data_IF_238462250720
#
_entry.id   IF_238462250720
#
_cell.length_a   1.000
_cell.length_b   1.000
_cell.length_c   1.000
_cell.angle_alpha   90.00
_cell.angle_beta   90.00
_cell.angle_gamma   90.00
#
_symmetry.space_group_name_H-M   'P 1'
#
loop_
_entity.id
_entity.type
_entity.pdbx_description
1 polymer ?
#
# COMPACT_ATOMS: atom_id res chain seq x y z
N UNK A 1 -6.28 8.42 16.51
CA UNK A 1 -7.38 8.77 15.30
C UNK A 1 -8.00 7.90 15.20
N UNK A 2 -9.21 7.99 14.98
CA UNK A 2 -10.36 6.95 14.65
C UNK A 2 -10.18 5.68 13.59
N UNK A 3 -10.80 4.83 13.85
CA UNK A 3 -10.85 3.71 12.57
C UNK A 3 -11.40 3.87 11.14
N UNK A 4 -12.06 4.74 11.28
CA UNK A 4 -12.98 5.33 10.11
C UNK A 4 -12.69 6.61 9.01
N UNK A 5 -11.29 6.92 9.78
CA UNK A 5 -10.58 8.36 9.23
C UNK A 5 -9.90 7.72 8.70
N UNK A 6 -9.08 6.05 8.91
CA UNK A 6 -8.36 5.12 8.52
C UNK A 6 -8.57 5.12 6.92
N UNK A 7 -9.87 3.84 6.99
CA UNK A 7 -10.35 3.39 6.46
C UNK A 7 -10.97 4.60 5.44
N UNK A 8 -11.22 5.51 5.26
CA UNK A 8 -11.90 6.62 4.29
C UNK A 8 -10.57 7.50 3.52
N UNK A 9 -9.57 7.53 4.25
CA UNK A 9 -7.93 8.02 3.81
C UNK A 9 -7.88 6.78 2.48
N UNK A 10 -7.90 5.56 3.13
CA UNK A 10 -7.45 4.65 1.91
C UNK A 10 -8.02 4.62 1.34
N UNK A 11 -9.53 3.90 1.09
CA UNK A 11 -10.52 4.48 0.57
C UNK A 11 -10.61 5.44 -0.76
N UNK A 12 -10.16 6.61 -0.17
CA UNK A 12 -9.79 7.77 -1.15
C UNK A 12 -8.76 7.54 -2.19
N UNK A 13 -7.49 6.90 -1.46
CA UNK A 13 -6.56 7.01 -1.84
C UNK A 13 -6.42 5.69 -3.36
N UNK A 14 -7.13 4.77 -2.92
CA UNK A 14 -7.84 3.87 -3.83
C UNK A 14 -8.35 4.05 -4.98
N UNK A 15 -9.55 4.81 -4.98
CA UNK A 15 -10.24 5.91 -5.98
C UNK A 15 -9.33 6.30 -6.57
N UNK A 16 -8.28 7.20 -5.99
CA UNK A 16 -7.64 8.32 -6.67
C UNK A 16 -6.54 7.23 -7.95
N UNK A 17 -5.90 5.94 -7.37
CA UNK A 17 -5.22 5.51 -7.82
C UNK A 17 -5.81 4.50 -9.25
N UNK A 18 -7.45 4.04 -9.11
CA UNK A 18 -8.16 3.41 -10.25
C UNK A 18 -8.38 4.39 -11.02
N UNK A 19 -8.62 6.04 -10.59
CA UNK A 19 -8.94 6.94 -11.65
C UNK A 19 -7.78 7.69 -12.45
N UNK A 20 -6.46 7.17 -11.55
CA UNK A 20 -5.38 8.14 -12.08
C UNK A 20 -3.95 6.95 -12.78
N UNK A 21 -4.13 5.61 -12.51
CA UNK A 21 -3.35 5.04 -13.07
C UNK A 21 -3.25 4.76 -14.25
N UNK A 22 -4.32 4.47 -15.45
CA UNK A 22 -4.62 4.38 -16.83
C UNK A 22 -3.96 5.79 -17.47
N UNK A 23 -3.87 6.81 -16.69
CA UNK A 23 -3.08 8.13 -17.10
C UNK A 23 -1.55 7.92 -17.20
N UNK A 24 -0.83 7.08 -16.45
CA UNK A 24 0.50 7.04 -15.81
C UNK A 24 0.81 6.16 -17.01
N UNK A 25 0.17 5.26 -17.27
CA UNK A 25 0.82 4.35 -18.23
C UNK A 25 0.79 4.97 -19.79
N UNK A 26 0.09 5.72 -20.17
CA UNK A 26 -0.24 6.84 -21.41
C UNK A 26 1.25 8.14 -21.49
N UNK A 27 1.57 8.45 -19.90
CA UNK A 27 2.54 8.99 -19.84
C UNK A 27 4.14 8.87 -20.27
N UNK A 28 4.18 7.44 -19.20
CA UNK A 28 5.41 6.53 -19.27
C UNK A 28 6.20 7.01 -21.11
N UNK A 29 5.59 6.87 -22.04
CA UNK A 29 6.32 7.04 -22.85
C UNK A 29 7.13 8.69 -23.50
N UNK A 30 6.76 9.60 -22.81
CA UNK A 30 6.85 10.93 -23.10
C UNK A 30 8.27 11.52 -21.75
N UNK A 31 8.39 10.29 -20.70
CA UNK A 31 9.44 10.53 -19.79
C UNK A 31 11.00 10.09 -20.01
N UNK A 32 10.89 8.78 -20.87
CA UNK A 32 11.93 8.05 -21.60
C UNK A 32 12.78 9.11 -21.95
N UNK A 33 12.26 10.42 -22.82
CA UNK A 33 13.63 11.17 -23.20
C UNK A 33 14.62 12.02 -22.04
N UNK A 34 13.47 12.26 -20.63
CA UNK A 34 13.33 13.72 -19.49
C UNK A 34 14.60 12.18 -18.39
N UNK A 35 14.35 11.10 -18.41
CA UNK A 35 15.20 10.75 -17.44
C UNK A 35 16.12 10.36 -18.09
N UNK A 36 16.53 10.01 -18.84
CA UNK A 36 17.24 9.01 -19.97
C UNK A 36 17.03 7.46 -20.04
N UNK A 37 17.42 6.57 -20.65
CA UNK A 37 17.11 5.46 -21.10
C UNK A 37 17.58 4.33 -19.85
N UNK A 38 17.10 4.85 -18.56
CA UNK A 38 18.24 3.93 -17.70
C UNK A 38 16.70 3.97 -16.18
N UNK A 39 15.69 4.79 -16.51
CA UNK A 39 14.31 4.58 -15.64
C UNK A 39 13.56 3.48 -16.60
N UNK A 40 13.63 2.43 -15.70
CA UNK A 40 12.27 1.30 -16.16
C UNK A 40 10.66 1.99 -15.69
N UNK A 41 9.84 1.25 -16.36
CA UNK A 41 8.13 1.48 -15.76
C UNK A 41 8.16 1.42 -14.50
N UNK A 42 8.77 0.57 -14.02
CA UNK A 42 8.22 -0.11 -13.00
C UNK A 42 9.47 1.08 -11.59
N UNK A 43 10.14 1.28 -12.22
CA UNK A 43 10.84 2.37 -10.79
C UNK A 43 10.43 3.50 -11.42
N UNK A 44 9.81 4.02 -12.07
CA UNK A 44 8.62 5.03 -12.32
C UNK A 44 7.18 4.99 -11.80
N UNK A 45 7.17 4.17 -11.77
CA UNK A 45 4.89 3.62 -11.10
C UNK A 45 5.67 3.75 -9.64
N UNK A 46 6.67 2.93 -8.75
CA UNK A 46 7.03 2.38 -7.30
C UNK A 46 7.39 4.39 -7.07
N UNK A 47 8.15 5.33 -7.43
CA UNK A 47 8.19 6.67 -7.37
C UNK A 47 6.85 7.42 -7.48
N UNK A 48 6.29 7.10 -8.80
CA UNK A 48 4.64 7.91 -8.61
C UNK A 48 3.78 7.56 -7.45
N UNK A 49 3.81 6.44 -7.25
CA UNK A 49 2.89 5.65 -6.14
C UNK A 49 3.77 6.11 -4.85
N UNK A 50 4.87 6.24 -4.51
CA UNK A 50 5.28 6.58 -3.22
C UNK A 50 4.89 8.07 -2.89
N UNK A 51 5.02 8.97 -3.80
CA UNK A 51 4.87 10.17 -4.00
C UNK A 51 3.73 10.56 -3.40
N UNK A 52 2.48 9.97 -4.15
CA UNK A 52 0.95 10.27 -4.03
C UNK A 52 0.59 9.31 -2.68
N UNK A 53 0.88 8.33 -2.06
CA UNK A 53 0.87 8.05 -0.84
C UNK A 53 1.40 8.07 0.28
N UNK A 54 2.69 9.55 -0.07
CA UNK A 54 3.45 10.73 1.23
C UNK A 54 1.96 11.79 1.04
N UNK A 55 1.58 11.97 0.15
CA UNK A 55 0.65 12.77 0.30
C UNK A 55 -0.73 13.20 0.42
N UNK A 56 -1.14 12.01 -0.29
CA UNK A 56 -2.60 11.63 -0.08
C UNK A 56 -3.02 11.03 1.30
N UNK A 57 -1.81 10.52 1.64
CA UNK A 57 -2.24 9.39 3.07
C UNK A 57 -1.57 9.81 4.21
N UNK A 58 -0.06 9.26 4.02
CA UNK A 58 0.54 9.90 4.98
C UNK A 58 0.60 11.58 5.57
N UNK A 59 0.78 12.34 5.06
CA UNK A 59 0.50 13.90 5.18
C UNK A 59 -1.15 13.99 6.20
N UNK A 60 -2.08 12.88 5.95
CA UNK A 60 -3.30 12.93 6.74
C UNK A 60 -3.03 11.98 7.95
N UNK A 61 -2.22 11.13 8.14
CA UNK A 61 -2.32 9.72 9.01
C UNK A 61 -1.37 10.17 10.58
N UNK A 62 -0.51 10.91 9.81
CA UNK A 62 0.81 11.39 10.33
C UNK A 62 0.73 13.21 10.10
N UNK A 63 0.60 13.38 11.18
CA UNK A 63 -0.10 14.93 11.03
C UNK A 63 1.29 15.63 11.93
N UNK A 64 1.62 15.26 12.69
CA UNK A 64 3.40 15.36 13.01
C UNK A 64 4.36 14.81 12.30
N UNK A 65 4.81 15.98 10.98
CA UNK A 65 5.80 15.74 9.88
C UNK A 65 7.02 14.94 10.15
N UNK A 66 7.66 15.69 11.27
CA UNK A 66 8.66 15.85 12.07
C UNK A 66 8.86 14.36 12.77
N UNK A 67 8.21 13.00 13.21
CA UNK A 67 8.02 12.44 13.95
C UNK A 67 7.55 11.09 13.60
N UNK A 68 6.74 11.44 12.90
CA UNK A 68 5.32 10.19 12.45
C UNK A 68 5.67 9.98 10.94
N UNK A 69 6.11 9.16 10.89
CA UNK A 69 5.90 8.60 9.32
C UNK A 69 5.23 7.36 9.15
N UNK A 70 4.98 7.08 7.79
CA UNK A 70 4.31 5.67 7.54
C UNK A 70 5.38 4.93 6.87
N UNK A 71 5.30 3.47 7.31
CA UNK A 71 5.99 2.77 6.11
C UNK A 71 6.30 2.85 4.44
N UNK A 72 6.58 2.92 3.68
CA UNK A 72 6.39 2.24 2.23
C UNK A 72 5.52 1.71 1.54
N UNK A 73 4.58 2.32 0.46
CA UNK A 73 3.68 1.62 0.01
C UNK A 73 4.14 1.10 -1.12
N UNK A 74 3.79 -0.01 -1.02
CA UNK A 74 4.06 -1.40 -2.12
C UNK A 74 5.57 -1.30 -2.18
N UNK A 75 6.05 -1.86 -3.77
CA UNK A 75 7.87 -1.79 -3.74
C UNK A 75 8.20 -0.14 -3.71
N UNK A 76 8.83 -0.08 -2.44
CA UNK A 76 9.87 1.10 -1.85
C UNK A 76 10.16 1.80 -3.76
N UNK A 77 10.28 3.05 -3.39
CA UNK A 77 10.61 3.81 -4.00
C UNK A 77 12.13 3.51 -4.29
N UNK A 78 13.49 3.41 -4.06
CA UNK A 78 14.66 2.94 -4.53
C UNK A 78 15.08 4.61 -4.83
N UNK A 79 14.67 5.77 -4.51
CA UNK A 79 15.16 6.95 -4.94
C UNK A 79 16.86 7.43 -4.74
N UNK A 80 16.75 6.64 -3.88
CA UNK A 80 18.34 7.57 -2.34
C UNK A 80 18.86 6.11 -1.94
N UNK A 81 20.02 6.57 -1.58
CA UNK A 81 20.93 5.22 -1.67
C UNK A 81 20.93 4.41 -0.15
N UNK A 82 19.62 5.36 0.65
CA UNK A 82 19.07 4.85 1.85
C UNK A 82 17.67 5.27 2.48
N UNK A 83 16.90 5.64 1.51
CA UNK A 83 15.50 5.92 1.54
C UNK A 83 14.65 5.78 0.80
N UNK A 84 13.59 5.37 0.51
CA UNK A 84 11.89 5.43 -0.06
C UNK A 84 11.43 6.29 0.24
N UNK A 85 11.80 7.25 0.53
CA UNK A 85 11.02 8.71 0.77
C UNK A 85 11.44 9.66 -0.02
N UNK A 86 10.24 10.62 -0.64
CA UNK A 86 10.36 11.59 -2.10
C UNK A 86 10.79 12.96 -1.09
N UNK A 87 9.73 12.91 -0.15
CA UNK A 87 9.40 14.76 0.76
C UNK A 87 10.59 14.73 1.88
N UNK A 88 10.73 13.35 2.43
CA UNK A 88 11.80 13.42 3.90
C UNK A 88 13.07 12.59 3.94
N UNK A 89 14.10 12.56 2.71
CA UNK A 89 14.41 11.36 2.76
C UNK A 89 15.63 10.54 3.75
N UNK A 90 15.51 11.25 4.47
CA UNK A 90 16.25 11.16 6.06
C UNK A 90 15.23 10.49 7.22
N UNK A 91 13.83 10.55 7.35
CA UNK A 91 13.27 9.71 7.85
C UNK A 91 12.94 8.81 7.77
N UNK A 92 12.76 8.23 9.22
CA UNK A 92 12.51 6.12 8.99
C UNK A 92 11.19 6.57 9.13
N UNK A 93 10.61 5.26 8.89
CA UNK A 93 8.93 4.45 8.95
C UNK A 93 8.89 4.83 10.81
N UNK A 94 7.97 5.32 11.24
CA UNK A 94 7.72 4.73 12.80
C UNK A 94 6.51 4.34 12.49
N UNK A 95 5.49 4.21 11.82
CA UNK A 95 4.54 3.61 11.78
C UNK A 95 3.99 2.54 10.12
N UNK A 96 3.35 1.88 10.28
CA UNK A 96 2.78 1.47 9.36
C UNK A 96 1.06 0.70 9.19
N UNK A 97 0.81 0.39 8.12
CA UNK A 97 -1.06 0.57 8.00
C UNK A 97 -0.78 -1.22 8.22
N UNK A 98 -2.10 -1.58 8.80
CA UNK A 98 -2.24 -2.86 9.07
C UNK A 98 -3.44 -3.10 8.77
N UNK A 99 -4.05 -4.57 7.92
CA UNK A 99 -5.07 -5.24 8.00
C UNK A 99 -5.86 -5.69 8.80
N UNK A 100 -6.95 -5.96 8.85
CA UNK A 100 -7.95 -6.00 10.24
C UNK A 100 -9.33 -6.78 9.79
N UNK A 101 -9.85 -7.89 10.06
CA UNK A 101 -10.87 -8.34 10.07
C UNK A 101 -12.05 -6.97 10.67
N UNK A 102 -13.64 -6.77 9.04
CA UNK A 102 -14.17 -5.99 9.80
C UNK A 102 -14.54 -6.00 11.39
N UNK A 103 -15.13 -7.47 11.23
CA UNK A 103 -16.13 -7.86 12.71
C UNK A 103 -15.29 -9.18 13.63
N UNK A 104 -14.08 -8.88 13.69
CA UNK A 104 -12.62 -9.92 13.76
C UNK A 104 -13.17 -11.93 14.09
N UNK A 105 -13.96 -11.60 12.81
CA UNK A 105 -14.53 -12.84 11.86
C UNK A 105 -13.27 -13.40 11.51
N UNK A 106 -12.98 -14.92 11.23
CA UNK A 106 -12.10 -15.38 10.03
C UNK A 106 -12.81 -14.86 8.19
N UNK A 107 -11.89 -15.01 7.55
CA UNK A 107 -12.30 -14.39 6.22
C UNK A 107 -11.15 -15.18 5.41
N UNK A 108 -11.75 -15.39 3.95
CA UNK A 108 -11.50 -15.99 2.85
C UNK A 108 -10.37 -15.21 2.03
N UNK A 109 -9.16 -15.75 2.40
CA UNK A 109 -7.90 -15.40 1.87
C UNK A 109 -8.27 -15.96 0.45
N UNK A 110 -7.73 -15.43 -0.63
CA UNK A 110 -8.22 -15.11 -2.04
C UNK A 110 -7.69 -16.54 -3.22
N UNK A 111 -6.77 -16.46 -2.81
CA UNK A 111 -5.92 -17.44 -3.79
C UNK A 111 -5.74 -19.06 -3.30
N UNK A 112 -5.55 -19.15 -1.81
CA UNK A 112 -5.53 -20.50 -1.39
C UNK A 112 -7.24 -20.79 -1.21
N UNK A 113 -8.24 -20.49 -1.33
CA UNK A 113 -9.44 -20.14 -0.54
C UNK A 113 -9.73 -20.56 0.68
N UNK A 114 -8.40 -20.64 1.64
CA UNK A 114 -8.79 -21.08 2.98
C UNK A 114 -9.25 -19.79 3.66
N UNK A 115 -9.87 -20.37 4.55
CA UNK A 115 -10.57 -19.01 6.04
C UNK A 115 -9.09 -18.95 6.97
N UNK A 116 -8.71 -17.75 7.10
CA UNK A 116 -7.75 -17.15 8.17
C UNK A 116 -8.37 -16.22 8.97
N UNK A 117 -7.99 -16.34 9.87
CA UNK A 117 -8.27 -16.11 11.47
C UNK A 117 -7.46 -14.71 11.22
N UNK A 118 -7.45 -13.97 10.94
CA UNK A 118 -6.09 -12.50 11.48
C UNK A 118 -6.27 -11.92 12.65
N UNK A 119 -7.03 -12.26 14.01
CA UNK A 119 -6.86 -11.53 14.90
C UNK A 119 -6.27 -12.73 15.81
N UNK A 120 -6.15 -13.89 15.19
CA UNK A 120 -5.20 -15.00 15.79
C UNK A 120 -4.00 -15.08 15.36
N UNK A 121 -3.56 -14.53 14.50
CA UNK A 121 -1.85 -14.74 14.18
C UNK A 121 -1.03 -14.31 15.11
N UNK A 122 0.21 -14.68 14.91
CA UNK A 122 1.02 -13.99 15.70
C UNK A 122 1.47 -12.38 15.53
N UNK A 123 1.06 -11.96 14.83
CA UNK A 123 1.78 -10.63 14.65
C UNK A 123 0.50 -9.82 13.69
N UNK A 124 0.27 -8.82 13.62
CA UNK A 124 -0.26 -7.93 12.53
C UNK A 124 -0.14 -7.96 11.28
N UNK A 125 -0.82 -7.94 10.43
CA UNK A 125 -0.86 -8.35 8.74
C UNK A 125 -0.85 -6.77 8.00
N UNK A 126 0.28 -6.28 7.61
CA UNK A 126 0.89 -5.46 6.74
C UNK A 126 0.09 -5.25 5.73
N UNK A 127 -0.19 -3.89 5.46
CA UNK A 127 -0.83 -4.10 3.83
C UNK A 127 0.45 -3.19 2.91
N UNK A 128 0.75 -4.35 1.73
CA UNK A 128 1.38 -3.58 1.16
C UNK A 128 1.08 -3.44 -0.13
N UNK A 129 -0.25 -3.32 -0.64
CA UNK A 129 -0.78 -2.99 -1.82
C UNK A 129 -2.15 -3.30 -2.23
N UNK A 130 -3.02 -2.45 -2.61
CA UNK A 130 -4.05 -2.70 -3.55
C UNK A 130 -3.97 -3.39 -4.63
N UNK A 131 -4.94 -4.02 -5.04
CA UNK A 131 -5.08 -5.11 -6.20
C UNK A 131 -6.29 -5.33 -6.93
N UNK A 132 -6.74 -5.54 -8.25
CA UNK A 132 -7.65 -6.52 -8.52
C UNK A 132 -7.67 -8.29 -8.40
N UNK A 133 -8.43 -8.72 -7.59
CA UNK A 133 -8.03 -9.81 -7.25
C UNK A 133 -9.50 -10.33 -8.46
N UNK A 134 -9.24 -11.86 -9.01
CA UNK A 134 -10.27 -12.41 -10.02
C UNK A 134 -9.62 -13.72 -9.84
N UNK A 135 -10.62 -15.09 -9.17
CA UNK A 135 -10.11 -16.19 -9.48
C UNK A 135 -9.02 -17.10 -9.45
N UNK A 136 -8.71 -16.16 -8.38
CA UNK A 136 -7.04 -16.52 -7.35
C UNK A 136 -5.76 -16.24 -8.06
N UNK A 137 -5.52 -15.05 -9.44
CA UNK A 137 -4.77 -14.49 -9.70
C UNK A 137 -4.92 -12.88 -9.57
N UNK A 138 -3.90 -11.60 -9.46
CA UNK A 138 -4.29 -10.40 -9.33
C UNK A 138 -3.46 -9.82 -10.07
N UNK A 139 -4.03 -8.54 -10.15
CA UNK A 139 -3.51 -7.96 -11.49
C UNK A 139 -3.36 -6.57 -10.23
N UNK A 140 -1.92 -5.97 -10.35
CA UNK A 140 -1.48 -4.96 -9.66
C UNK A 140 -2.01 -3.87 -10.62
N UNK A 141 -2.59 -2.45 -9.77
CA UNK A 141 -2.87 -1.23 -10.21
C UNK A 141 -4.16 -1.35 -11.22
N UNK A 142 -4.72 -2.45 -11.59
CA UNK A 142 -5.54 -2.28 -12.53
C UNK A 142 -7.31 -2.42 -11.91
N UNK A 143 -7.84 -1.52 -12.47
CA UNK A 143 -9.21 -1.22 -11.97
C UNK A 143 -9.59 -2.59 -12.11
N UNK A 144 -11.00 -3.05 -11.35
CA UNK A 144 -11.49 -2.64 -10.11
C UNK A 144 -10.15 -3.17 -8.79
N UNK A 145 -9.48 -2.42 -8.24
CA UNK A 145 -8.59 -2.23 -6.78
C UNK A 145 -9.55 -3.12 -5.59
N UNK A 146 -10.10 -4.01 -6.22
CA UNK A 146 -11.46 -4.46 -4.90
C UNK A 146 -10.41 -5.46 -3.83
N UNK A 147 -8.71 -5.48 -3.53
CA UNK A 147 -8.91 -6.62 -2.40
C UNK A 147 -7.66 -5.67 -2.17
N UNK A 148 -6.84 -6.27 -1.06
CA UNK A 148 -5.45 -6.22 -0.52
C UNK A 148 -4.27 -7.40 -0.30
N UNK A 149 -3.21 -6.83 -0.87
CA UNK A 149 -2.23 -8.13 -1.15
C UNK A 149 -1.81 -7.66 0.56
N UNK A 150 -1.05 -8.68 1.06
CA UNK A 150 -0.38 -8.87 2.27
C UNK A 150 0.74 -10.08 2.15
N UNK A 151 1.81 -10.25 3.38
CA UNK A 151 2.27 -10.93 3.51
C UNK A 151 2.25 -12.29 4.78
N UNK A 152 1.71 -13.47 4.87
CA UNK A 152 1.92 -14.55 5.88
C UNK A 152 3.07 -15.50 6.03
N UNK A 153 4.31 -15.44 6.84
CA UNK A 153 5.49 -16.03 7.01
C UNK A 153 6.05 -16.18 5.33
N UNK A 154 6.06 -15.02 4.41
CA UNK A 154 6.67 -14.86 3.18
C UNK A 154 5.74 -15.57 2.22
N UNK A 155 4.77 -16.02 1.95
CA UNK A 155 3.75 -16.12 1.26
C UNK A 155 2.66 -15.21 0.98
N UNK A 156 2.49 -14.76 -0.29
CA UNK A 156 1.63 -13.58 -0.93
C UNK A 156 0.38 -13.89 -0.23
N UNK A 157 -0.61 -13.43 0.36
CA UNK A 157 -1.81 -13.63 0.43
C UNK A 157 -2.90 -12.27 -0.63
N UNK A 158 -4.01 -12.13 -0.46
CA UNK A 158 -5.19 -11.12 -0.97
C UNK A 158 -6.44 -11.31 -0.15
N UNK A 159 -7.27 -10.72 0.31
CA UNK A 159 -8.38 -10.34 1.25
C UNK A 159 -9.08 -9.00 0.20
N UNK A 160 -10.38 -9.87 0.56
CA UNK A 160 -11.51 -8.45 -0.33
C UNK A 160 -11.40 -7.57 0.91
N UNK A 161 -11.45 -6.63 0.00
CA UNK A 161 -11.84 -4.79 0.50
C UNK A 161 -13.35 -5.35 1.47
N UNK A 162 -14.13 -5.85 0.98
CA UNK A 162 -15.12 -6.15 1.95
C UNK A 162 -15.45 -6.45 3.17
N UNK A 163 -14.31 -7.30 3.64
CA UNK A 163 -14.18 -8.33 4.23
C UNK A 163 -12.77 -7.44 5.83
N UNK A 164 -12.28 -6.56 5.10
CA UNK A 164 -10.92 -5.65 5.96
C UNK A 164 -11.38 -4.09 6.34
N UNK A 165 -10.50 -3.71 7.34
CA UNK A 165 -10.62 -2.52 7.51
C UNK A 165 -9.34 -2.60 8.38
N UNK A 166 -8.61 -1.21 8.42
CA UNK A 166 -6.94 -0.61 8.32
C UNK A 166 -7.03 -0.23 9.64
N UNK A 167 -5.97 -0.41 10.09
CA UNK A 167 -5.27 0.23 11.12
C UNK A 167 -3.93 0.78 11.22
N UNK A 168 -3.48 2.19 12.16
CA UNK A 168 -1.90 2.77 12.05
C UNK A 168 -1.64 2.13 13.31
N UNK A 169 -0.25 1.65 12.84
CA UNK A 169 0.06 0.37 13.95
C UNK A 169 1.89 1.17 13.87
N UNK A 170 2.17 1.29 15.80
CA UNK A 170 3.54 1.32 15.99
C UNK A 170 4.39 0.55 15.15
N UNK A 171 5.76 0.27 14.59
CA UNK A 171 7.10 -0.08 13.89
C UNK A 171 7.31 -0.29 15.92
N UNK A 172 7.30 -1.65 15.61
CA UNK A 172 8.49 -1.75 17.10
C UNK A 172 9.60 -1.70 16.12
N UNK A 173 10.63 -0.93 16.68
CA UNK A 173 11.95 -1.06 16.29
C UNK A 173 12.51 -1.44 18.00
N UNK A 174 12.46 -2.87 17.88
CA UNK A 174 13.72 -4.15 18.71
C UNK A 174 15.41 -3.34 18.36
#
# INVERSE_FOLDING_TARGET
MSRDIIDAVLLNFKAFLESSFTHIEDIFPYMDPIYGSDVHQEEFTDIWLQANWEVLVEFILCPQIDIEALQAYGNCAELYDNSDRISRPNQVATHKITIHSKNDTPIIELFSKKMIDIANLDRDLDLDSFCYCNDGYYYPFQAPLNSVLSYIKGDLVAFSLEDVTFRKTPINTT
#
